data_IF_927022838810
#
_entry.id   IF_927022838810
#
_cell.length_a   1.000
_cell.length_b   1.000
_cell.length_c   1.000
_cell.angle_alpha   90.00
_cell.angle_beta   90.00
_cell.angle_gamma   90.00
#
_symmetry.space_group_name_H-M   'P 1'
#
loop_
_entity.id
_entity.type
_entity.pdbx_description
1 polymer ?
#
# COMPACT_ATOMS: atom_id res chain seq x y z
N UNK A 1 -17.88 27.10 60.17
CA UNK A 1 -17.76 25.66 59.09
C UNK A 1 -18.54 26.57 57.77
N UNK A 2 -17.32 27.10 57.16
CA UNK A 2 -17.36 28.09 56.14
C UNK A 2 -15.79 28.10 55.10
N UNK A 3 -14.98 27.40 55.58
CA UNK A 3 -13.97 27.15 54.87
C UNK A 3 -13.68 26.02 53.67
N UNK A 4 -14.19 24.64 53.34
CA UNK A 4 -14.46 23.75 53.06
C UNK A 4 -15.24 23.96 51.43
N UNK A 5 -15.76 24.66 50.96
CA UNK A 5 -16.29 25.24 49.83
C UNK A 5 -15.68 25.62 48.59
N UNK A 6 -14.41 26.27 48.91
CA UNK A 6 -13.83 27.22 48.04
C UNK A 6 -12.58 25.87 47.26
N UNK A 7 -12.74 24.83 48.24
CA UNK A 7 -11.42 24.07 47.29
C UNK A 7 -11.85 23.18 46.52
N UNK A 8 -13.38 23.30 46.26
CA UNK A 8 -14.13 22.08 45.20
C UNK A 8 -14.15 22.27 43.77
N UNK A 9 -14.10 23.77 43.81
CA UNK A 9 -14.40 24.32 42.49
C UNK A 9 -12.99 24.62 41.91
N UNK A 10 -11.59 24.64 42.58
CA UNK A 10 -10.42 24.40 41.94
C UNK A 10 -10.04 23.85 41.13
N UNK A 11 -10.30 22.67 41.58
CA UNK A 11 -9.60 21.25 41.28
C UNK A 11 -10.46 20.94 39.85
N UNK A 12 -11.50 21.26 39.63
CA UNK A 12 -12.36 21.02 38.31
C UNK A 12 -12.34 20.81 37.29
N UNK A 13 -11.51 22.36 36.92
CA UNK A 13 -11.23 23.06 35.55
C UNK A 13 -9.97 22.77 34.92
N UNK A 14 -8.85 22.55 35.61
CA UNK A 14 -7.61 21.74 35.30
C UNK A 14 -7.91 20.44 34.51
N UNK A 15 -9.03 19.64 34.58
CA UNK A 15 -8.62 18.30 33.53
C UNK A 15 -10.00 18.17 32.36
N UNK A 16 -9.68 19.59 31.54
CA UNK A 16 -9.72 19.56 30.02
C UNK A 16 -8.57 19.98 29.34
N UNK A 17 -7.84 19.02 29.05
CA UNK A 17 -7.87 17.78 27.57
C UNK A 17 -7.55 18.83 26.39
N UNK A 18 -6.25 18.59 26.34
CA UNK A 18 -5.56 19.07 24.86
C UNK A 18 -5.14 20.09 24.50
N UNK A 19 -3.82 20.15 25.33
CA UNK A 19 -2.44 21.11 24.29
C UNK A 19 -1.28 20.70 24.95
N UNK A 20 -0.67 19.21 24.19
CA UNK A 20 0.79 18.93 24.47
C UNK A 20 1.05 17.90 23.68
N UNK A 21 0.99 18.44 22.35
CA UNK A 21 2.00 18.02 21.23
C UNK A 21 3.95 18.17 22.48
N UNK A 22 4.43 17.51 22.99
CA UNK A 22 5.82 16.96 23.12
C UNK A 22 6.59 17.05 21.93
N UNK A 23 7.15 17.97 20.99
CA UNK A 23 7.74 17.92 20.36
C UNK A 23 8.84 18.03 21.25
N UNK A 24 9.39 16.26 20.57
CA UNK A 24 10.22 15.95 21.47
C UNK A 24 10.68 14.52 20.41
N UNK A 25 10.66 14.38 19.05
CA UNK A 25 11.52 13.53 18.82
C UNK A 25 12.72 13.84 18.39
N UNK A 26 13.43 13.81 18.94
CA UNK A 26 15.09 14.24 19.26
C UNK A 26 15.48 13.63 17.59
N UNK A 27 16.58 14.26 16.81
CA UNK A 27 16.88 14.81 15.97
C UNK A 27 17.88 13.21 15.63
N UNK A 28 17.96 12.35 16.62
CA UNK A 28 18.80 10.65 16.32
C UNK A 28 18.02 9.44 15.85
N UNK A 29 16.02 9.77 15.89
CA UNK A 29 15.13 8.87 16.04
C UNK A 29 14.52 9.09 14.70
N UNK A 30 14.66 9.79 14.05
CA UNK A 30 14.45 10.64 12.59
C UNK A 30 15.17 9.48 11.47
N UNK A 31 16.50 9.33 11.61
CA UNK A 31 16.93 8.24 10.30
C UNK A 31 16.34 7.10 10.58
N UNK A 32 16.32 6.30 11.66
CA UNK A 32 15.53 4.61 11.61
C UNK A 32 14.26 4.63 11.31
N UNK A 33 13.27 5.08 11.49
CA UNK A 33 12.23 5.64 11.16
C UNK A 33 11.62 5.73 10.09
N UNK A 34 12.39 6.66 9.72
CA UNK A 34 12.46 7.23 7.79
C UNK A 34 12.74 5.39 7.00
N UNK A 35 13.91 5.02 7.80
CA UNK A 35 14.68 3.88 6.88
C UNK A 35 13.90 2.69 6.76
N UNK A 36 13.11 2.64 8.19
CA UNK A 36 12.08 1.50 7.94
C UNK A 36 11.21 1.32 7.11
N UNK A 37 10.42 3.03 6.83
CA UNK A 37 9.45 2.95 5.71
C UNK A 37 9.88 2.84 4.34
N UNK A 38 11.10 3.04 3.77
CA UNK A 38 11.96 2.45 2.86
C UNK A 38 12.39 1.13 2.42
N UNK A 39 12.83 0.74 3.96
CA UNK A 39 13.01 -1.00 3.62
C UNK A 39 11.36 -1.81 3.09
N UNK A 40 9.95 -0.95 4.11
CA UNK A 40 9.12 -1.49 3.56
C UNK A 40 8.74 -1.35 2.10
N UNK A 41 8.79 -0.47 2.00
CA UNK A 41 8.52 0.03 0.23
C UNK A 41 9.20 -0.51 -0.70
N UNK A 42 10.56 -1.02 -0.25
CA UNK A 42 11.57 -1.85 -1.63
C UNK A 42 10.84 -3.01 -1.21
N UNK A 43 11.32 -3.82 -0.04
CA UNK A 43 10.43 -5.39 0.13
C UNK A 43 9.32 -5.35 -1.13
N UNK A 44 8.03 -4.52 -0.56
CA UNK A 44 6.66 -4.70 -1.72
C UNK A 44 7.10 -4.90 -2.85
N UNK A 45 8.04 -3.34 -3.89
CA UNK A 45 8.17 -3.43 -4.75
C UNK A 45 9.14 -4.58 -5.11
N UNK A 46 10.13 -4.89 -4.53
CA UNK A 46 10.64 -6.05 -4.71
C UNK A 46 10.22 -7.60 -4.94
N UNK A 47 8.67 -7.74 -4.19
CA UNK A 47 7.78 -8.80 -4.15
C UNK A 47 6.97 -8.90 -5.35
N UNK A 48 6.81 -7.44 -5.77
CA UNK A 48 5.69 -7.28 -6.61
C UNK A 48 6.75 -7.85 -8.03
N UNK A 49 7.86 -7.13 -8.26
CA UNK A 49 8.66 -7.17 -9.18
C UNK A 49 9.08 -9.20 -9.33
N UNK A 50 9.09 -9.68 -8.06
CA UNK A 50 9.84 -11.16 -8.35
C UNK A 50 8.45 -12.23 -8.63
N UNK A 51 7.23 -11.68 -8.24
CA UNK A 51 6.29 -12.63 -8.41
C UNK A 51 5.98 -11.93 -10.34
N UNK A 52 5.82 -10.79 -10.68
CA UNK A 52 5.65 -10.64 -11.65
C UNK A 52 6.34 -11.49 -12.59
N UNK A 53 8.08 -11.70 -12.34
CA UNK A 53 8.98 -12.13 -13.04
C UNK A 53 8.75 -13.53 -12.88
N UNK A 54 7.85 -13.56 -12.15
CA UNK A 54 7.45 -15.16 -11.52
C UNK A 54 6.32 -15.68 -12.77
N UNK A 55 6.03 -14.67 -12.75
CA UNK A 55 4.63 -15.06 -14.01
C UNK A 55 6.21 -15.38 -15.09
N UNK A 56 6.19 -16.43 -15.89
CA UNK A 56 7.22 -16.62 -17.31
C UNK A 56 6.37 -15.55 -18.46
N UNK A 57 6.88 -14.96 -19.12
CA UNK A 57 6.83 -14.56 -20.04
C UNK A 57 6.59 -15.75 -21.17
N UNK A 58 5.62 -16.71 -20.27
CA UNK A 58 5.02 -18.13 -21.31
C UNK A 58 4.39 -17.65 -22.37
N UNK A 59 4.25 -18.22 -23.09
CA UNK A 59 3.10 -18.49 -23.97
C UNK A 59 1.98 -18.59 -23.36
N UNK A 60 1.60 -19.37 -22.24
CA UNK A 60 0.52 -19.15 -21.31
C UNK A 60 0.19 -17.93 -21.11
N UNK A 61 0.86 -16.83 -20.94
CA UNK A 61 0.27 -15.05 -20.78
C UNK A 61 0.20 -14.55 -21.77
N UNK A 62 0.72 -14.88 -22.73
CA UNK A 62 0.18 -14.00 -24.30
C UNK A 62 -0.86 -15.05 -24.77
N UNK A 63 -1.26 -16.21 -24.95
CA UNK A 63 -2.20 -16.71 -25.04
C UNK A 63 -3.56 -16.45 -23.90
N UNK A 64 -3.20 -16.19 -23.25
CA UNK A 64 -4.57 -15.80 -22.22
C UNK A 64 -4.97 -14.10 -22.16
N UNK A 65 -3.80 -13.57 -22.51
CA UNK A 65 -3.95 -12.03 -23.02
C UNK A 65 -4.93 -12.10 -24.22
N UNK A 66 -4.88 -12.91 -25.35
CA UNK A 66 -4.91 -12.88 -26.86
C UNK A 66 -6.76 -13.59 -26.74
N UNK A 67 -6.46 -14.40 -25.89
CA UNK A 67 -8.11 -15.13 -25.23
C UNK A 67 -9.16 -14.65 -24.61
N UNK A 68 -8.67 -13.10 -23.76
CA UNK A 68 -9.51 -12.30 -23.07
C UNK A 68 -10.05 -11.22 -24.18
N UNK A 69 -9.20 -10.79 -25.04
CA UNK A 69 -9.53 -10.04 -26.30
C UNK A 69 -10.34 -10.56 -27.24
N UNK A 70 -10.48 -11.89 -27.61
CA UNK A 70 -11.20 -12.63 -28.15
C UNK A 70 -12.82 -12.59 -27.35
N UNK A 71 -12.50 -12.96 -26.36
CA UNK A 71 -13.71 -13.17 -25.43
C UNK A 71 -14.45 -11.54 -25.43
N UNK A 72 -14.00 -10.63 -25.42
CA UNK A 72 -14.48 -9.18 -25.50
C UNK A 72 -14.95 -8.81 -26.68
N UNK A 73 -14.55 -9.22 -28.12
CA UNK A 73 -14.64 -8.78 -29.51
C UNK A 73 -14.27 -8.13 -30.22
N UNK A 74 -12.89 -7.69 -29.48
CA UNK A 74 -12.06 -6.86 -30.00
C UNK A 74 -10.89 -7.46 -31.24
N UNK A 75 -10.91 -8.82 -31.28
CA UNK A 75 -10.08 -8.71 -32.20
C UNK A 75 -11.21 -10.42 -33.23
N UNK A 76 -11.09 -10.47 -34.22
CA UNK A 76 -12.07 -11.55 -34.90
C UNK A 76 -11.23 -12.64 -35.31
N UNK A 77 -12.20 -13.50 -35.21
CA UNK A 77 -11.77 -15.23 -34.86
C UNK A 77 -10.87 -15.46 -36.28
N UNK A 78 -10.56 -14.73 -37.21
CA UNK A 78 -9.47 -14.85 -38.24
C UNK A 78 -8.21 -14.74 -37.53
N UNK A 79 -8.39 -13.23 -36.78
CA UNK A 79 -7.09 -12.52 -36.33
C UNK A 79 -6.60 -13.52 -34.85
N UNK A 80 -7.57 -13.89 -34.16
CA UNK A 80 -7.33 -14.63 -33.29
C UNK A 80 -6.91 -16.23 -33.54
N UNK A 81 -7.03 -16.75 -34.72
CA UNK A 81 -6.34 -17.93 -35.33
C UNK A 81 -5.06 -17.64 -35.72
N UNK A 82 -4.76 -16.85 -36.16
CA UNK A 82 -3.66 -16.23 -36.91
C UNK A 82 -2.32 -16.41 -35.76
N UNK A 83 -2.68 -15.14 -34.83
CA UNK A 83 -1.76 -14.38 -33.64
C UNK A 83 -1.63 -16.07 -32.95
N UNK A 84 -2.94 -17.27 -32.52
CA UNK A 84 -2.89 -18.09 -31.55
C UNK A 84 -1.41 -19.45 -32.43
N UNK A 85 -1.57 -19.35 -33.67
CA UNK A 85 -1.13 -20.42 -34.58
C UNK A 85 0.90 -19.82 -34.14
N UNK A 86 0.59 -18.54 -34.27
CA UNK A 86 2.12 -18.04 -34.29
C UNK A 86 2.99 -18.05 -33.28
N UNK A 87 2.07 -18.03 -31.67
CA UNK A 87 2.67 -18.07 -30.71
C UNK A 87 2.64 -19.81 -30.10
N UNK A 88 2.18 -20.74 -30.63
CA UNK A 88 2.49 -22.01 -30.40
C UNK A 88 3.91 -22.77 -31.30
N UNK A 89 3.72 -21.99 -32.41
CA UNK A 89 5.41 -22.49 -33.63
C UNK A 89 6.50 -22.17 -32.22
#
# INVERSE_FOLDING_TARGET
MHHSFQNFCGNLFTQHGSMGNPMSHSFMSGHFFNWSIFLMISLVIFLVIRHRNKQPASKETALASLDRQFANGEISKEEYLERKNLIKD
#
